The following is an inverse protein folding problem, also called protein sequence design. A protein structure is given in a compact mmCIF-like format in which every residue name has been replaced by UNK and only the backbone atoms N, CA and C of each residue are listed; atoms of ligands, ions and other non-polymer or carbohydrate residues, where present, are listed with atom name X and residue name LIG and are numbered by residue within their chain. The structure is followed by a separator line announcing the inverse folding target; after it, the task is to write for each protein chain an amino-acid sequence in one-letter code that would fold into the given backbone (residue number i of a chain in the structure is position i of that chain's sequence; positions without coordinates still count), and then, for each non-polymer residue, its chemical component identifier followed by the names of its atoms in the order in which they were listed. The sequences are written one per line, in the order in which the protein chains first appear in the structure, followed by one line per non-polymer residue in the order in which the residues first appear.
data_IF_442881289645
#
_entry.id   IF_442881289645
#
_cell.length_a   1.000
_cell.length_b   1.000
_cell.length_c   1.000
_cell.angle_alpha   90.00
_cell.angle_beta   90.00
_cell.angle_gamma   90.00
#
_symmetry.space_group_name_H-M   'P 1'
#
loop_
_entity.id
_entity.type
_entity.pdbx_description
1 polymer ?
#
# COMPACT_ATOMS: atom_id res chain seq x y z
N UNK A 1 -46.47 18.35 -12.38
CA UNK A 1 -46.54 18.90 -10.91
C UNK A 1 -44.80 18.62 -10.89
N UNK A 2 -43.72 19.13 -10.46
CA UNK A 2 -42.38 19.25 -10.30
C UNK A 2 -42.09 18.86 -8.84
N UNK A 3 -40.89 18.08 -8.80
CA UNK A 3 -40.58 17.84 -7.27
C UNK A 3 -38.86 17.55 -7.64
N UNK A 4 -38.17 19.19 -7.68
CA UNK A 4 -37.22 19.37 -7.87
C UNK A 4 -36.37 19.32 -6.36
N UNK A 5 -35.50 17.88 -5.84
CA UNK A 5 -35.10 18.06 -4.78
C UNK A 5 -33.28 17.99 -4.84
N UNK A 6 -33.19 19.26 -4.41
CA UNK A 6 -32.12 19.97 -4.49
C UNK A 6 -31.04 19.71 -3.37
N UNK A 7 -29.89 18.84 -3.65
CA UNK A 7 -28.78 17.84 -2.41
C UNK A 7 -27.70 18.69 -2.43
N UNK A 8 -27.32 19.24 -1.36
CA UNK A 8 -26.41 20.54 -1.34
C UNK A 8 -25.30 19.68 -1.22
N UNK A 9 -24.22 20.20 -1.21
CA UNK A 9 -22.31 20.32 -1.24
C UNK A 9 -21.59 19.24 -1.46
N UNK A 10 -20.50 19.30 -2.24
CA UNK A 10 -19.34 18.40 -2.72
C UNK A 10 -18.49 19.09 -3.68
N UNK A 11 -17.84 19.89 -4.09
CA UNK A 11 -17.00 20.32 -5.09
C UNK A 11 -15.93 19.37 -5.22
N UNK A 12 -15.72 18.40 -6.21
CA UNK A 12 -14.11 18.09 -6.73
C UNK A 12 -13.69 17.45 -5.72
N UNK A 13 -13.58 16.29 -5.39
CA UNK A 13 -12.12 15.38 -5.64
C UNK A 13 -12.48 14.71 -7.06
N UNK A 14 -11.82 14.36 -7.78
CA UNK A 14 -12.02 13.38 -9.06
C UNK A 14 -12.47 12.05 -8.59
N UNK A 15 -12.82 11.44 -9.34
CA UNK A 15 -12.93 10.12 -9.28
C UNK A 15 -11.60 9.58 -10.04
N UNK A 16 -10.52 9.52 -9.39
CA UNK A 16 -9.43 8.88 -9.97
C UNK A 16 -9.73 7.79 -9.82
N UNK A 17 -10.08 6.81 -10.69
CA UNK A 17 -10.28 5.88 -11.15
C UNK A 17 -8.68 5.32 -11.58
N UNK A 18 -7.82 5.18 -10.96
CA UNK A 18 -6.58 5.20 -11.31
C UNK A 18 -6.54 3.91 -11.31
N UNK A 19 -7.33 3.25 -12.45
CA UNK A 19 -7.29 1.60 -13.42
C UNK A 19 -5.48 1.40 -12.86
N UNK A 20 -5.27 0.48 -11.96
CA UNK A 20 -4.19 -0.41 -11.96
C UNK A 20 -4.31 -1.43 -12.33
N UNK A 21 -4.03 -0.66 -14.00
CA UNK A 21 -3.97 -1.91 -15.09
C UNK A 21 -3.55 -3.00 -14.61
N UNK A 22 -3.55 -3.94 -14.76
CA UNK A 22 -3.14 -5.56 -14.63
C UNK A 22 -1.52 -5.67 -15.15
N UNK A 23 -0.53 -5.00 -14.19
CA UNK A 23 0.74 -5.08 -14.08
C UNK A 23 0.97 -6.33 -13.70
N UNK A 24 0.90 -7.38 -14.31
CA UNK A 24 1.62 -8.56 -14.21
C UNK A 24 3.04 -8.41 -12.89
N UNK A 25 2.27 -8.92 -11.98
CA UNK A 25 3.05 -9.31 -11.01
C UNK A 25 4.03 -8.51 -10.48
N UNK A 26 4.04 -7.33 -9.97
CA UNK A 26 5.26 -6.24 -9.45
C UNK A 26 5.85 -6.66 -8.10
N UNK A 27 7.24 -7.29 -8.72
CA UNK A 27 8.14 -7.65 -7.23
C UNK A 27 7.67 -7.04 -6.30
N UNK A 28 7.60 -5.51 -5.90
CA UNK A 28 8.01 -4.85 -4.80
C UNK A 28 6.39 -4.88 -4.03
N UNK A 29 4.87 -5.33 -4.11
CA UNK A 29 3.93 -5.30 -3.80
C UNK A 29 2.88 -3.86 -3.88
N UNK A 30 1.95 -3.69 -3.41
CA UNK A 30 0.57 -2.99 -3.67
C UNK A 30 1.01 -1.47 -2.67
N UNK A 31 1.56 -1.53 -1.50
CA UNK A 31 2.18 -0.77 -0.88
C UNK A 31 3.52 0.15 -0.91
N UNK A 32 4.43 -0.29 -2.25
CA UNK A 32 5.45 0.06 -2.73
C UNK A 32 4.73 1.22 -3.94
N UNK A 33 3.61 1.03 -4.87
CA UNK A 33 2.94 1.48 -5.95
C UNK A 33 2.46 2.68 -5.25
N UNK A 34 1.53 2.69 -4.21
CA UNK A 34 0.39 3.53 -3.40
C UNK A 34 0.86 5.21 -3.74
N UNK A 35 0.51 5.89 -3.97
CA UNK A 35 0.17 7.32 -3.67
C UNK A 35 -0.33 7.68 -2.63
N UNK A 36 -0.24 6.97 -1.30
CA UNK A 36 -0.80 7.43 -0.15
C UNK A 36 0.88 8.01 0.51
N UNK A 37 0.48 8.63 1.72
CA UNK A 37 1.58 9.06 2.59
C UNK A 37 1.57 8.24 3.76
N UNK A 38 2.81 7.77 4.24
CA UNK A 38 2.95 7.13 5.18
C UNK A 38 1.95 7.18 6.80
N UNK A 39 1.49 8.41 6.98
CA UNK A 39 0.72 8.58 8.01
C UNK A 39 -0.54 8.13 7.30
N UNK A 40 -1.21 8.44 6.03
CA UNK A 40 -2.72 7.75 5.39
C UNK A 40 -2.45 6.17 5.79
N UNK A 41 -0.99 5.49 5.35
CA UNK A 41 -0.85 3.90 5.21
C UNK A 41 -1.00 3.77 6.83
N UNK A 42 -0.54 3.79 7.91
CA UNK A 42 -0.43 3.81 9.04
C UNK A 42 -1.32 3.71 9.99
N UNK A 43 -2.65 5.56 9.56
CA UNK A 43 -4.09 5.17 9.57
C UNK A 43 -5.00 4.09 9.39
N UNK A 44 -4.65 3.56 7.76
CA UNK A 44 -5.05 2.51 7.51
C UNK A 44 -4.96 1.45 7.85
N UNK A 45 -3.59 1.14 8.11
CA UNK A 45 -2.73 0.16 8.71
C UNK A 45 -3.37 -0.33 9.94
N UNK A 46 -3.62 0.66 11.19
CA UNK A 46 -4.49 0.48 12.33
C UNK A 46 -5.65 0.13 12.38
N UNK A 47 -6.53 0.24 11.29
CA UNK A 47 -7.87 -0.35 10.98
C UNK A 47 -7.68 -1.60 10.81
N UNK A 48 -7.28 -2.16 9.39
CA UNK A 48 -7.30 -3.40 8.62
C UNK A 48 -6.69 -4.06 9.19
N UNK A 49 -5.68 -3.72 9.86
CA UNK A 49 -4.15 -4.72 10.58
C UNK A 49 -3.72 -4.15 11.90
N UNK A 50 -4.48 -4.14 12.73
CA UNK A 50 -4.39 -3.67 13.78
C UNK A 50 -2.86 -4.15 14.76
N UNK A 51 -3.08 -5.68 14.69
CA UNK A 51 -2.05 -6.37 14.81
C UNK A 51 -0.69 -6.34 14.57
N UNK A 52 -0.87 -5.90 13.20
CA UNK A 52 0.45 -5.86 12.73
C UNK A 52 0.68 -4.15 12.83
N UNK A 53 0.21 -3.36 12.90
CA UNK A 53 0.47 -1.62 13.61
C UNK A 53 0.99 -2.08 14.68
N UNK A 54 0.32 -2.73 15.63
CA UNK A 54 0.79 -2.45 16.81
C UNK A 54 2.19 -3.29 17.22
N UNK A 55 2.80 -4.26 15.96
CA UNK A 55 4.38 -4.55 16.05
C UNK A 55 5.50 -3.81 15.36
N UNK A 56 4.85 -2.70 14.19
CA UNK A 56 5.47 -1.80 13.48
C UNK A 56 5.71 -1.26 14.73
N UNK A 57 4.33 -0.12 15.43
CA UNK A 57 4.79 0.71 16.44
C UNK A 57 5.95 0.31 17.57
N UNK A 58 6.02 -1.12 17.72
CA UNK A 58 7.53 -1.50 18.59
C UNK A 58 8.74 -1.33 17.76
N UNK A 59 8.54 -0.77 16.38
CA UNK A 59 10.06 -0.89 15.64
C UNK A 59 9.99 0.43 15.02
N UNK A 60 10.81 1.77 15.55
CA UNK A 60 11.03 2.63 15.38
C UNK A 60 12.01 3.22 14.21
N UNK A 61 12.95 1.66 14.23
CA UNK A 61 13.49 2.08 12.82
C UNK A 61 12.85 1.39 11.79
N UNK A 62 12.26 0.33 11.85
CA UNK A 62 11.26 -0.09 10.63
C UNK A 62 10.35 1.22 10.13
N UNK A 63 9.53 1.88 11.12
CA UNK A 63 8.83 3.03 10.66
C UNK A 63 9.38 4.15 10.01
N UNK A 64 10.62 4.51 10.23
CA UNK A 64 12.12 5.05 10.04
C UNK A 64 12.12 4.84 8.21
N UNK A 65 12.38 3.74 8.22
CA UNK A 65 12.50 3.10 6.51
C UNK A 65 11.88 3.22 5.87
N UNK A 66 11.00 2.77 6.30
CA UNK A 66 9.09 2.78 5.60
C UNK A 66 8.96 4.58 4.79
N UNK A 67 9.03 5.26 6.24
CA UNK A 67 9.08 6.79 5.82
C UNK A 67 10.09 7.49 4.52
N UNK A 68 11.29 6.70 4.81
CA UNK A 68 12.04 7.15 3.53
C UNK A 68 12.07 6.58 2.42
N UNK A 69 11.55 5.12 2.57
CA UNK A 69 11.23 5.31 1.54
C UNK A 69 9.78 5.63 0.56
N UNK A 70 9.02 5.88 1.57
CA UNK A 70 7.26 6.39 1.04
C UNK A 70 7.50 8.25 0.22
N UNK A 71 9.26 8.16 0.73
CA UNK A 71 9.43 10.17 0.27
C UNK A 71 9.88 9.90 -0.92
N UNK A 72 10.01 9.05 -1.22
CA UNK A 72 10.55 8.39 -2.88
C UNK A 72 9.80 8.28 -3.83
N UNK A 73 9.54 9.10 -5.13
CA UNK A 73 8.76 8.50 -6.03
C UNK A 73 8.82 6.95 -6.24
N UNK A 74 7.81 7.13 -6.80
CA UNK A 74 7.39 5.12 -7.02
C UNK A 74 8.64 4.56 -7.81
N UNK A 75 8.71 5.25 -8.96
CA UNK A 75 9.82 4.53 -9.69
C UNK A 75 10.73 4.23 -8.80
N UNK A 76 11.29 5.31 -8.18
CA UNK A 76 12.83 5.09 -7.17
C UNK A 76 12.43 4.29 -5.85
N UNK A 77 10.67 4.04 -5.62
CA UNK A 77 10.66 2.81 -4.65
C UNK A 77 11.05 1.72 -5.39
N UNK A 78 10.53 1.41 -6.38
CA UNK A 78 10.29 0.26 -7.26
C UNK A 78 12.06 -0.09 -7.66
N UNK A 79 12.99 0.59 -8.15
CA UNK A 79 14.35 0.63 -8.25
C UNK A 79 14.97 0.10 -6.99
N UNK A 80 14.60 0.53 -5.65
CA UNK A 80 15.09 0.26 -4.62
C UNK A 80 14.54 -1.21 -3.77
N UNK A 81 13.72 -1.38 -4.11
CA UNK A 81 13.09 -2.68 -3.56
C UNK A 81 13.74 -3.84 -4.70
N UNK A 82 13.77 -3.97 -5.86
CA UNK A 82 14.32 -4.44 -7.22
C UNK A 82 15.90 -4.21 -6.43
N UNK A 83 16.59 -3.14 -6.54
CA UNK A 83 17.84 -3.52 -6.21
C UNK A 83 18.31 -4.24 -4.47
N UNK A 84 17.18 -4.11 -3.48
CA UNK A 84 17.49 -5.19 -2.43
C UNK A 84 16.94 -6.38 -2.98
N UNK A 85 16.55 -7.00 -3.69
CA UNK A 85 16.03 -8.32 -3.78
C UNK A 85 17.30 -8.69 -4.91
N UNK A 86 18.05 -7.91 -5.52
CA UNK A 86 18.69 -8.41 -6.62
C UNK A 86 20.15 -8.51 -5.99
N UNK A 87 20.09 -8.10 -4.75
CA UNK A 87 21.65 -7.87 -3.76
C UNK A 87 21.38 -8.99 -2.63
N UNK A 88 19.67 -10.04 -2.56
CA UNK A 88 19.40 -10.37 -1.48
C UNK A 88 18.48 -11.73 -2.36
N UNK A 89 19.55 -12.82 -2.81
CA UNK A 89 18.95 -13.63 -3.47
C UNK A 89 17.69 -14.65 -2.86
N UNK A 90 18.58 -14.90 -1.55
CA UNK A 90 17.85 -15.75 -0.44
C UNK A 90 16.38 -15.02 0.26
N UNK A 91 16.27 -13.33 0.75
CA UNK A 91 15.37 -12.80 0.81
C UNK A 91 14.09 -12.66 -0.54
N UNK A 92 14.86 -12.63 -1.88
CA UNK A 92 13.48 -13.02 -2.81
C UNK A 92 13.20 -13.70 -3.43
N UNK A 93 14.43 -15.44 -3.00
CA UNK A 93 13.22 -16.64 -2.70
C UNK A 93 12.34 -16.63 -1.69
N UNK A 94 12.66 -16.48 -0.48
CA UNK A 94 11.90 -16.74 0.68
C UNK A 94 10.76 -15.88 0.27
N UNK A 95 10.38 -14.74 -0.28
CA UNK A 95 9.38 -14.02 -0.94
C UNK A 95 9.10 -14.54 -1.62
N UNK A 96 9.23 -14.93 -3.05
CA UNK A 96 8.92 -15.92 -3.89
C UNK A 96 8.27 -17.25 -3.69
N UNK A 97 8.28 -17.82 -2.71
CA UNK A 97 8.20 -18.68 -2.07
C UNK A 97 6.95 -18.70 -0.89
N UNK A 98 6.61 -17.68 -0.05
CA UNK A 98 5.88 -17.40 0.77
C UNK A 98 4.02 -17.00 0.26
N UNK A 99 5.15 -15.94 -1.31
CA UNK A 99 3.58 -15.46 -2.15
C UNK A 99 2.72 -16.67 -2.32
N UNK A 100 3.39 -17.96 -3.20
CA UNK A 100 2.86 -18.86 -3.29
C UNK A 100 2.01 -20.00 -2.06
N UNK A 101 1.80 -19.35 -0.83
CA UNK A 101 0.94 -20.09 -0.07
C UNK A 101 -0.27 -19.12 0.07
N UNK A 102 -1.45 -19.99 0.97
CA UNK A 102 -2.54 -19.40 1.21
C UNK A 102 -2.13 -18.00 2.41
N UNK A 103 -1.77 -18.15 3.26
CA UNK A 103 -0.99 -17.18 3.87
C UNK A 103 -0.60 -15.85 3.75
N UNK A 104 0.50 -16.21 2.57
CA UNK A 104 1.09 -15.17 1.95
C UNK A 104 -0.04 -14.13 0.77
N UNK A 105 -0.69 -15.25 0.64
CA UNK A 105 -1.86 -14.79 -0.37
C UNK A 105 -2.98 -13.92 0.70
N UNK A 106 -3.47 -13.99 1.62
CA UNK A 106 -4.32 -13.11 2.41
C UNK A 106 -3.20 -12.21 3.22
N UNK A 107 -1.68 -12.14 3.10
CA UNK A 107 -1.28 -10.77 3.57
C UNK A 107 -1.02 -10.08 2.58
N UNK A 108 -0.96 -10.10 0.81
CA UNK A 108 -1.29 -9.69 -0.28
C UNK A 108 -2.35 -8.83 -0.14
N UNK A 109 -3.54 -9.72 0.20
CA UNK A 109 -4.43 -9.35 -0.14
C UNK A 109 -5.05 -7.42 1.03
N UNK A 110 -4.65 -8.10 2.24
CA UNK A 110 -4.71 -7.59 3.47
C UNK A 110 -3.44 -5.93 3.12
N UNK A 111 -2.52 -5.89 2.54
CA UNK A 111 -1.45 -5.18 1.94
C UNK A 111 -2.38 -4.66 0.81
N UNK A 112 -3.17 -5.28 -0.51
CA UNK A 112 -3.94 -4.17 -1.14
C UNK A 112 -4.50 -3.39 -0.66
N UNK A 113 -5.48 -4.14 0.44
CA UNK A 113 -6.88 -3.20 1.36
C UNK A 113 -6.43 -1.40 1.69
N UNK A 114 -5.42 -2.15 2.77
CA UNK A 114 -4.81 -0.87 2.93
C UNK A 114 -4.35 -0.16 1.97
N UNK A 115 -3.65 -0.47 0.90
CA UNK A 115 -3.21 0.67 -0.28
C UNK A 115 -4.70 1.09 -0.91
N UNK A 116 -5.66 0.59 -1.15
CA UNK A 116 -6.93 0.93 -1.50
C UNK A 116 -7.55 1.91 -0.44
N UNK A 117 -7.77 1.73 0.53
CA UNK A 117 -8.75 2.52 1.72
C UNK A 117 -7.26 3.84 2.10
N UNK A 118 -6.38 3.55 2.01
CA UNK A 118 -5.27 4.73 2.58
C UNK A 118 -6.14 6.31 2.25
N UNK A 119 -6.16 6.34 1.09
CA UNK A 119 -7.00 7.52 0.62
C UNK A 119 -8.36 8.11 1.87
N UNK A 120 -8.90 7.44 2.45
CA UNK A 120 -9.80 7.63 2.85
C UNK A 120 -9.29 8.41 4.58
N UNK A 121 -8.08 8.63 4.98
CA UNK A 121 -7.31 9.49 5.65
C UNK A 121 -6.44 10.47 5.23
#
# INVERSE_FOLDING_TARGET
MPRVMLGVLGLAGALSLMTAGPASAQPAGPLIETTCSYAQIEAALQVEAPEASGRLAERPNAQAKIQELLALPIDQRRQRVKSFMDRNPDVASMIAQKRNTPEGQDKLMMMQRIADTCHNY
#
